data_IF_556631983253
#
_entry.id   IF_556631983253
#
_cell.length_a   1.000
_cell.length_b   1.000
_cell.length_c   1.000
_cell.angle_alpha   90.00
_cell.angle_beta   90.00
_cell.angle_gamma   90.00
#
_symmetry.space_group_name_H-M   'P 1'
#
loop_
_entity.id
_entity.type
_entity.pdbx_description
1 polymer ?
#
# COMPACT_ATOMS: atom_id res chain seq x y z
N UNK A 1 -2.16 5.64 -18.89
CA UNK A 1 -0.56 5.63 -18.92
C UNK A 1 0.21 5.16 -20.19
N UNK A 2 1.23 5.64 -19.97
CA UNK A 2 2.52 5.80 -21.20
C UNK A 2 3.57 4.41 -21.10
N UNK A 3 4.75 4.32 -21.45
CA UNK A 3 5.98 3.56 -21.19
C UNK A 3 6.65 4.82 -20.07
N UNK A 4 7.06 5.77 -20.23
CA UNK A 4 7.69 6.96 -19.39
C UNK A 4 6.39 6.87 -18.14
N UNK A 5 5.62 7.02 -18.00
CA UNK A 5 4.59 6.74 -16.85
C UNK A 5 5.00 5.41 -15.91
N UNK A 6 4.91 4.47 -16.94
CA UNK A 6 4.97 3.49 -16.73
C UNK A 6 6.32 3.01 -15.59
N UNK A 7 7.34 3.61 -16.33
CA UNK A 7 9.11 3.70 -15.86
C UNK A 7 9.33 3.98 -14.61
N UNK A 8 8.36 5.51 -14.42
CA UNK A 8 8.72 6.28 -13.23
C UNK A 8 7.52 5.78 -12.16
N UNK A 9 6.58 4.81 -12.57
CA UNK A 9 5.98 3.84 -11.35
C UNK A 9 6.70 3.01 -11.33
N UNK A 10 6.85 2.31 -11.78
CA UNK A 10 8.02 1.26 -11.25
C UNK A 10 9.08 0.66 -10.72
N UNK A 11 10.03 2.06 -11.03
CA UNK A 11 10.89 3.48 -9.96
C UNK A 11 10.68 3.12 -8.29
N UNK A 12 9.31 4.45 -8.41
CA UNK A 12 8.39 4.62 -7.36
C UNK A 12 8.02 3.32 -6.39
N UNK A 13 7.62 2.18 -6.96
CA UNK A 13 7.23 1.10 -6.33
C UNK A 13 8.34 0.40 -6.08
N UNK A 14 9.46 0.45 -6.85
CA UNK A 14 10.70 -0.79 -6.70
C UNK A 14 11.24 0.08 -5.07
N UNK A 15 11.87 1.45 -5.12
CA UNK A 15 11.76 2.14 -3.87
C UNK A 15 10.91 1.87 -2.79
N UNK A 16 9.78 2.00 -2.64
CA UNK A 16 8.95 1.53 -1.74
C UNK A 16 8.76 0.38 -1.24
N UNK A 17 8.69 -0.79 -1.87
CA UNK A 17 9.36 -2.10 -1.67
C UNK A 17 10.59 -2.34 -1.10
N UNK A 18 11.89 -1.61 -1.63
CA UNK A 18 13.13 -1.35 -0.88
C UNK A 18 12.73 -0.79 0.82
N UNK A 19 12.49 0.46 1.11
CA UNK A 19 12.20 0.99 1.99
C UNK A 19 11.04 0.01 2.87
N UNK A 20 10.39 -0.45 2.65
CA UNK A 20 9.07 -1.58 3.14
C UNK A 20 9.99 -2.97 4.07
N UNK A 21 10.68 -3.04 3.07
CA UNK A 21 11.46 -4.51 3.68
C UNK A 21 12.53 -3.84 4.49
N UNK A 22 13.67 -2.76 4.49
CA UNK A 22 14.75 -2.18 5.17
C UNK A 22 13.76 -1.52 7.22
N UNK A 23 12.67 -1.37 6.58
CA UNK A 23 11.64 -1.11 7.81
C UNK A 23 10.67 -1.87 8.34
N UNK A 24 10.99 -3.45 8.05
CA UNK A 24 10.40 -3.81 8.27
C UNK A 24 10.05 -4.25 9.98
N UNK A 25 11.45 -4.44 10.78
CA UNK A 25 11.49 -4.74 11.38
C UNK A 25 10.62 -3.67 12.75
N UNK A 26 10.66 -1.84 12.10
CA UNK A 26 9.94 -1.09 13.07
C UNK A 26 8.43 -1.19 12.65
N UNK A 27 7.78 -1.95 12.39
CA UNK A 27 6.49 -1.68 11.73
C UNK A 27 5.66 -3.18 12.85
N UNK A 28 4.80 -3.30 13.27
CA UNK A 28 3.97 -4.03 13.86
C UNK A 28 3.61 -5.37 13.59
N UNK A 29 4.10 -6.13 14.12
CA UNK A 29 3.79 -7.64 13.75
C UNK A 29 2.20 -8.12 13.46
N UNK A 30 1.45 -7.90 14.75
CA UNK A 30 -0.12 -8.16 14.42
C UNK A 30 -0.96 -6.39 13.77
N UNK A 31 -1.17 -6.90 13.50
CA UNK A 31 -2.61 -5.81 12.87
C UNK A 31 -3.51 -5.38 14.07
N UNK A 32 -3.59 -3.89 13.87
CA UNK A 32 -5.22 -3.67 15.22
C UNK A 32 -6.37 -3.37 14.20
N UNK A 33 -6.48 -3.59 13.55
CA UNK A 33 -6.97 -3.67 12.31
C UNK A 33 -9.14 -4.20 13.01
N UNK A 34 -10.21 -3.50 12.47
CA UNK A 34 -11.12 -4.35 12.63
C UNK A 34 -11.67 -4.95 11.82
N UNK A 35 -12.46 -6.19 11.82
CA UNK A 35 -12.68 -7.28 10.67
C UNK A 35 -13.67 -6.01 9.88
N UNK A 36 -13.34 -6.09 8.77
CA UNK A 36 -14.56 -5.02 7.52
C UNK A 36 -13.63 -3.62 7.89
N UNK A 37 -12.76 -2.87 8.51
CA UNK A 37 -12.26 -1.79 8.38
C UNK A 37 -12.14 -1.04 6.95
N UNK A 38 -11.58 -1.96 6.04
CA UNK A 38 -11.49 -1.64 4.70
C UNK A 38 -13.03 -1.07 4.10
N UNK A 39 -13.56 -1.88 4.28
CA UNK A 39 -15.08 -1.22 3.35
C UNK A 39 -15.12 -0.26 3.55
N UNK A 40 -15.60 0.59 5.02
CA UNK A 40 -15.79 1.95 5.86
C UNK A 40 -14.73 3.15 5.44
N UNK A 41 -13.28 2.72 4.54
CA UNK A 41 -12.82 3.51 4.04
C UNK A 41 -12.16 3.94 2.50
N UNK A 42 -12.75 3.22 2.39
CA UNK A 42 -12.67 2.76 0.31
C UNK A 42 -14.33 3.72 0.43
N UNK A 43 -13.89 4.42 -1.02
CA UNK A 43 -14.80 5.16 -1.76
C UNK A 43 -16.35 4.24 -1.90
N UNK A 44 -17.71 4.93 -1.72
CA UNK A 44 -18.80 3.62 -1.81
C UNK A 44 -18.88 3.78 -3.77
N UNK A 45 -18.11 4.85 -4.43
CA UNK A 45 -18.43 5.06 -5.41
C UNK A 45 -16.78 4.89 -6.24
N UNK A 46 -17.06 4.32 -7.59
CA UNK A 46 -15.83 4.41 -8.27
C UNK A 46 -15.12 5.96 -8.87
N UNK A 47 -13.95 6.34 -8.57
CA UNK A 47 -13.87 7.59 -9.52
C UNK A 47 -14.03 7.43 -10.88
N UNK A 48 -14.80 8.53 -11.21
CA UNK A 48 -15.17 8.77 -12.90
C UNK A 48 -14.15 9.27 -13.49
N UNK A 49 -12.81 9.57 -13.30
CA UNK A 49 -11.24 10.03 -13.89
C UNK A 49 -10.55 9.26 -12.93
N UNK A 50 -9.48 8.84 -13.98
CA UNK A 50 -8.22 7.74 -13.71
C UNK A 50 -7.52 8.73 -12.62
N UNK A 51 -6.78 7.83 -12.04
CA UNK A 51 -6.29 9.02 -10.45
C UNK A 51 -4.44 8.46 -11.06
N UNK A 52 -3.78 9.48 -10.63
CA UNK A 52 -2.49 9.16 -10.95
C UNK A 52 -1.61 8.14 -9.80
N UNK A 53 -0.82 7.16 -10.21
CA UNK A 53 -0.49 5.79 -9.69
C UNK A 53 0.27 6.36 -8.31
N UNK A 54 1.09 7.07 -7.77
CA UNK A 54 1.11 7.94 -7.11
C UNK A 54 0.21 8.37 -5.19
N UNK A 55 -0.90 8.44 -5.89
CA UNK A 55 -2.16 8.65 -4.94
C UNK A 55 -2.83 7.08 -4.46
N UNK A 56 -2.85 6.45 -5.62
CA UNK A 56 -3.19 5.08 -5.21
C UNK A 56 -1.91 3.88 -4.84
N UNK A 57 -0.31 4.90 -4.59
CA UNK A 57 0.37 4.11 -3.40
C UNK A 57 0.58 4.77 -2.25
N UNK A 58 0.03 5.48 -2.53
CA UNK A 58 -0.45 6.13 -0.75
C UNK A 58 -1.32 5.85 -0.10
N UNK A 59 -2.42 5.41 -1.06
CA UNK A 59 -4.03 4.87 -0.28
C UNK A 59 -3.60 3.45 0.03
N UNK A 60 -2.50 2.60 -0.69
CA UNK A 60 -2.06 1.36 -0.45
C UNK A 60 -1.13 1.41 1.19
N UNK A 61 -0.65 2.53 1.52
CA UNK A 61 0.47 2.80 2.66
C UNK A 61 -0.75 3.45 3.64
N UNK A 62 -1.82 3.88 3.73
CA UNK A 62 -3.09 4.44 4.13
C UNK A 62 -3.82 3.26 4.76
N UNK A 63 -4.02 2.77 3.86
CA UNK A 63 -5.59 1.90 3.99
C UNK A 63 -5.26 0.67 4.25
N UNK A 64 -4.23 -0.26 3.51
CA UNK A 64 -4.03 -1.60 3.38
C UNK A 64 -2.68 -1.93 4.34
N UNK A 65 -1.69 -1.09 4.04
CA UNK A 65 -0.48 -1.05 5.09
C UNK A 65 -0.47 -1.67 6.75
N UNK A 66 -1.92 -1.11 7.63
CA UNK A 66 -2.35 -1.21 8.77
C UNK A 66 -3.09 -2.44 9.00
N UNK A 67 -3.23 -3.34 7.86
CA UNK A 67 -4.29 -4.96 8.07
C UNK A 67 -3.28 -5.79 7.25
N UNK A 68 -2.19 -5.49 6.90
CA UNK A 68 -1.28 -6.33 6.62
C UNK A 68 -0.49 -6.57 7.87
N UNK A 69 -0.74 -8.23 8.18
CA UNK A 69 -0.12 -9.31 9.19
C UNK A 69 0.95 -9.37 8.78
N UNK A 70 2.29 -8.91 9.23
CA UNK A 70 3.47 -9.11 8.83
C UNK A 70 3.79 -11.33 9.12
N UNK A 71 3.77 -12.03 8.34
CA UNK A 71 4.01 -13.53 8.62
C UNK A 71 5.70 -13.70 8.80
N UNK A 72 6.06 -13.58 10.51
CA UNK A 72 7.30 -13.63 10.81
C UNK A 72 7.88 -15.28 10.11
N UNK A 73 8.44 -15.32 9.27
CA UNK A 73 9.37 -16.77 8.79
C UNK A 73 9.50 -17.19 10.49
N UNK A 74 9.87 -18.29 10.95
CA UNK A 74 10.40 -19.07 12.02
C UNK A 74 11.39 -18.48 13.08
N UNK A 75 11.81 -17.82 14.13
CA UNK A 75 12.90 -17.48 14.38
C UNK A 75 13.96 -19.08 14.92
#
# INVERSE_FOLDING_TARGET
MDGEQFKKASAELSEYIVNYLNNIRERRVLSNVEPGYLRSLLPEQLPDKPEKFSDILKDVEKFIMPGILRVIPYS
#
